data_IF_556338406824
#
_entry.id   IF_556338406824
#
_cell.length_a   1.000
_cell.length_b   1.000
_cell.length_c   1.000
_cell.angle_alpha   90.00
_cell.angle_beta   90.00
_cell.angle_gamma   90.00
#
_symmetry.space_group_name_H-M   'P 1'
#
loop_
_entity.id
_entity.type
_entity.pdbx_description
1 polymer ?
#
# COMPACT_ATOMS: atom_id res chain seq x y z
N UNK A 1 0.47 27.61 -78.35
CA UNK A 1 0.88 26.77 -77.32
C UNK A 1 -0.38 26.52 -76.06
N UNK A 2 -0.70 25.16 -76.26
CA UNK A 2 -1.98 24.94 -75.11
C UNK A 2 -1.35 24.25 -74.18
N UNK A 3 -1.01 24.72 -72.68
CA UNK A 3 -0.58 24.38 -71.43
C UNK A 3 -1.47 23.11 -70.78
N UNK A 4 -1.33 21.89 -70.99
CA UNK A 4 -2.35 20.78 -70.30
C UNK A 4 -2.25 21.31 -68.37
N UNK A 5 -3.38 21.02 -68.04
CA UNK A 5 -3.23 21.46 -66.69
C UNK A 5 -3.13 19.81 -65.68
N UNK A 6 -2.20 20.49 -64.87
CA UNK A 6 -1.80 19.19 -64.12
C UNK A 6 -2.20 17.92 -63.42
N UNK A 7 -2.27 16.66 -63.84
CA UNK A 7 -3.24 15.76 -62.73
C UNK A 7 -2.76 15.55 -61.61
N UNK A 8 -3.93 15.12 -60.78
CA UNK A 8 -3.92 15.12 -59.41
C UNK A 8 -3.41 13.88 -59.02
N UNK A 9 -2.36 14.19 -58.32
CA UNK A 9 -1.76 13.14 -57.32
C UNK A 9 -2.57 12.42 -56.53
N UNK A 10 -3.38 11.25 -56.87
CA UNK A 10 -4.06 10.62 -55.65
C UNK A 10 -3.07 9.62 -54.46
N UNK A 11 -2.87 10.72 -53.31
CA UNK A 11 -2.44 9.77 -52.14
C UNK A 11 -3.13 9.20 -51.85
N UNK A 12 -2.58 7.63 -52.00
CA UNK A 12 -3.20 6.25 -51.07
C UNK A 12 -3.25 6.59 -50.13
N UNK A 13 -3.97 7.29 -49.01
CA UNK A 13 -3.97 6.69 -47.94
C UNK A 13 -3.73 5.48 -47.63
N UNK A 14 -2.76 5.25 -47.24
CA UNK A 14 -2.81 3.73 -46.43
C UNK A 14 -3.66 3.48 -45.69
N UNK A 15 -4.26 2.46 -45.80
CA UNK A 15 -5.04 2.14 -44.53
C UNK A 15 -4.65 1.76 -43.06
N UNK A 16 -5.24 2.60 -41.79
CA UNK A 16 -3.87 2.14 -40.27
C UNK A 16 -3.89 0.85 -40.37
N UNK A 17 -2.82 0.45 -39.65
CA UNK A 17 -2.86 -0.94 -39.48
C UNK A 17 -3.99 -1.39 -38.34
N UNK A 18 -3.92 -2.43 -39.16
CA UNK A 18 -4.58 -3.31 -38.34
C UNK A 18 -4.31 -4.21 -37.16
N UNK A 19 -4.62 -3.66 -36.27
CA UNK A 19 -3.28 -4.60 -35.16
C UNK A 19 -4.00 -6.43 -35.06
N UNK A 20 -3.45 -7.09 -34.60
CA UNK A 20 -3.91 -8.64 -34.61
C UNK A 20 -4.43 -7.98 -32.91
N UNK A 21 -5.82 -9.60 -32.59
CA UNK A 21 -6.42 -9.69 -30.97
C UNK A 21 -4.80 -9.58 -29.96
N UNK A 22 -4.17 -10.44 -30.59
CA UNK A 22 -2.76 -10.46 -29.87
C UNK A 22 -2.02 -9.00 -29.38
N UNK A 23 -1.80 -8.54 -30.35
CA UNK A 23 -1.52 -7.38 -30.29
C UNK A 23 -2.19 -6.60 -29.38
N UNK A 24 -3.65 -6.46 -29.83
CA UNK A 24 -4.34 -5.77 -28.48
C UNK A 24 -4.32 -6.49 -27.12
N UNK A 25 -4.39 -7.35 -27.27
CA UNK A 25 -4.23 -7.92 -25.38
C UNK A 25 -2.74 -7.38 -25.07
N UNK A 26 -1.70 -7.77 -25.49
CA UNK A 26 -0.33 -7.25 -25.58
C UNK A 26 -0.50 -5.73 -24.77
N UNK A 27 -0.88 -5.36 -25.48
CA UNK A 27 -1.20 -3.31 -25.18
C UNK A 27 -1.92 -3.11 -23.84
N UNK A 28 -3.32 -3.99 -23.77
CA UNK A 28 -4.18 -3.72 -22.46
C UNK A 28 -3.15 -4.12 -21.26
N UNK A 29 -2.17 -5.38 -21.55
CA UNK A 29 -1.14 -5.89 -20.29
C UNK A 29 -0.04 -4.94 -20.38
N UNK A 30 -0.07 -3.63 -20.96
CA UNK A 30 1.46 -2.72 -20.91
C UNK A 30 0.42 -1.86 -19.93
N UNK A 31 -0.56 -1.24 -20.30
CA UNK A 31 -1.01 -0.26 -19.52
C UNK A 31 -1.43 -0.87 -18.55
N UNK A 32 -2.11 -1.93 -18.04
CA UNK A 32 -2.29 -2.67 -17.08
C UNK A 32 -0.95 -2.31 -16.07
N UNK A 33 0.20 -3.46 -16.30
CA UNK A 33 1.42 -3.23 -15.93
C UNK A 33 1.91 -1.82 -15.40
N UNK A 34 1.61 -0.57 -16.21
CA UNK A 34 2.11 0.87 -16.53
C UNK A 34 1.03 1.31 -15.23
N UNK A 35 0.26 1.02 -14.77
CA UNK A 35 -0.86 1.09 -13.91
C UNK A 35 -0.11 0.58 -12.11
N UNK A 36 -0.08 -0.53 -12.34
CA UNK A 36 0.80 -1.28 -11.76
C UNK A 36 1.73 -0.59 -10.81
N UNK A 37 2.49 -0.52 -11.59
CA UNK A 37 4.10 0.53 -11.46
C UNK A 37 4.17 1.28 -11.36
N UNK A 38 3.15 2.45 -11.28
CA UNK A 38 2.79 3.82 -11.06
C UNK A 38 2.01 3.63 -9.84
N UNK A 39 1.30 2.05 -9.32
CA UNK A 39 0.54 2.13 -7.80
C UNK A 39 2.20 1.55 -6.80
N UNK A 40 2.93 0.65 -6.90
CA UNK A 40 3.82 0.60 -6.85
C UNK A 40 5.43 1.80 -6.05
N UNK A 41 5.02 2.41 -7.07
CA UNK A 41 5.67 3.57 -6.91
C UNK A 41 5.41 4.32 -5.80
N UNK A 42 3.88 5.01 -5.39
CA UNK A 42 2.93 5.17 -4.35
C UNK A 42 3.16 5.08 -2.72
N UNK A 43 3.01 2.86 -3.40
CA UNK A 43 3.52 2.63 -2.16
C UNK A 43 4.97 2.74 -1.43
N UNK A 44 5.83 2.71 -2.55
CA UNK A 44 7.16 2.72 -2.07
C UNK A 44 7.63 3.86 -1.70
N UNK A 45 6.84 5.12 -1.98
CA UNK A 45 7.28 6.37 -1.39
C UNK A 45 6.61 6.74 -0.21
N UNK A 46 5.23 6.01 0.33
CA UNK A 46 5.12 5.72 1.74
C UNK A 46 5.83 5.11 2.31
N UNK A 47 6.55 3.99 2.05
CA UNK A 47 7.30 3.47 3.47
C UNK A 47 8.70 4.12 3.05
N UNK A 48 8.94 5.10 2.49
CA UNK A 48 10.30 5.89 2.63
C UNK A 48 10.07 6.57 4.05
N UNK A 49 9.11 7.63 3.32
CA UNK A 49 8.56 8.44 4.55
C UNK A 49 8.05 7.79 5.77
N UNK A 50 7.48 6.65 5.98
CA UNK A 50 7.44 6.11 6.82
C UNK A 50 9.18 5.71 7.91
N UNK A 51 9.64 5.19 6.98
CA UNK A 51 11.24 4.49 7.51
C UNK A 51 11.81 5.95 7.88
N UNK A 52 11.59 7.42 7.22
CA UNK A 52 12.45 8.31 7.58
C UNK A 52 11.98 8.47 9.18
N UNK A 53 10.59 8.81 9.03
CA UNK A 53 9.54 9.43 9.98
C UNK A 53 10.27 8.14 11.65
N UNK A 54 10.15 6.74 11.19
CA UNK A 54 10.45 5.97 12.07
C UNK A 54 12.18 6.05 12.84
N UNK A 55 12.81 6.46 11.68
CA UNK A 55 14.28 7.13 12.33
C UNK A 55 14.13 8.02 13.50
N UNK A 56 13.60 8.80 13.13
CA UNK A 56 13.38 10.43 13.61
C UNK A 56 12.51 10.29 15.09
N UNK A 57 11.32 9.67 14.88
CA UNK A 57 10.26 9.80 16.16
C UNK A 57 10.26 8.74 16.56
N UNK A 58 10.32 7.86 16.55
CA UNK A 58 9.73 6.50 16.88
C UNK A 58 10.28 6.22 18.45
N UNK A 59 11.12 6.94 19.16
CA UNK A 59 11.05 7.08 20.75
C UNK A 59 9.68 7.98 21.20
N UNK A 60 10.03 9.49 20.89
CA UNK A 60 8.82 9.76 20.87
C UNK A 60 7.55 9.49 20.94
N UNK A 61 7.68 8.74 19.89
CA UNK A 61 5.96 8.39 19.72
C UNK A 61 5.96 6.58 20.75
N UNK A 62 6.73 6.42 20.87
CA UNK A 62 6.18 5.41 21.93
C UNK A 62 6.27 5.74 23.53
N UNK A 63 6.87 6.79 23.60
CA UNK A 63 6.63 7.81 25.07
C UNK A 63 5.63 8.04 25.15
N UNK A 64 5.48 8.92 24.40
CA UNK A 64 3.84 9.37 24.36
C UNK A 64 2.54 8.61 24.40
N UNK A 65 2.81 7.11 23.63
CA UNK A 65 1.80 6.43 23.88
C UNK A 65 1.85 5.54 25.26
N UNK A 66 3.21 5.32 26.00
CA UNK A 66 3.71 5.36 27.16
C UNK A 66 2.88 6.38 28.42
N UNK A 67 2.79 7.44 28.23
CA UNK A 67 2.71 8.58 29.03
C UNK A 67 1.42 8.40 28.84
N UNK A 68 -0.10 8.56 27.78
CA UNK A 68 -0.89 8.04 28.20
C UNK A 68 -1.90 7.09 28.72
N UNK A 69 -0.77 6.08 28.85
CA UNK A 69 -1.36 4.85 29.52
C UNK A 69 -0.97 4.94 31.30
N UNK A 70 0.08 5.88 31.03
CA UNK A 70 0.50 6.11 32.59
C UNK A 70 -0.40 7.32 33.17
N UNK A 71 -0.91 7.72 32.64
CA UNK A 71 -1.48 8.60 33.16
C UNK A 71 -2.75 8.55 33.26
N UNK A 72 -3.67 7.84 32.02
CA UNK A 72 -5.20 7.81 31.99
C UNK A 72 -5.10 6.34 32.29
N UNK A 73 -4.46 5.24 33.15
CA UNK A 73 -4.72 3.86 32.67
C UNK A 73 -6.08 3.26 32.57
N UNK A 74 -6.85 3.59 33.49
CA UNK A 74 -8.05 3.41 33.17
C UNK A 74 -9.52 3.18 31.91
N UNK A 75 -8.63 4.51 31.32
CA UNK A 75 -9.20 4.86 30.32
C UNK A 75 -8.83 4.08 29.02
N UNK A 76 -7.63 3.57 29.17
CA UNK A 76 -6.63 3.84 27.95
C UNK A 76 -6.24 2.14 27.66
N UNK A 77 -6.38 1.43 26.81
CA UNK A 77 -5.54 0.42 26.98
C UNK A 77 -4.69 -0.01 27.03
N UNK A 78 -4.45 -1.31 28.03
CA UNK A 78 -2.90 -1.83 28.49
C UNK A 78 -2.18 -1.97 27.20
N UNK A 79 -2.64 -2.91 26.78
CA UNK A 79 -2.63 -3.43 25.34
C UNK A 79 -3.18 -2.62 24.36
N UNK A 80 -1.91 -1.93 22.50
CA UNK A 80 -2.62 -1.43 22.03
C UNK A 80 -1.95 -2.57 21.09
N UNK A 81 -2.62 -3.77 20.66
CA UNK A 81 -2.72 -4.82 19.81
C UNK A 81 -3.31 -4.88 18.28
N UNK A 82 -3.96 -3.47 18.22
CA UNK A 82 -4.71 -3.39 17.04
C UNK A 82 -4.87 -1.56 16.68
N UNK A 83 -5.74 -1.13 15.61
CA UNK A 83 -5.71 -0.11 15.34
C UNK A 83 -6.63 0.60 16.39
N UNK A 84 -7.68 -0.29 16.26
CA UNK A 84 -8.92 0.60 17.18
C UNK A 84 -8.51 0.60 18.00
N UNK A 85 -8.15 -0.05 19.37
CA UNK A 85 -6.94 0.57 20.26
C UNK A 85 -6.16 1.39 20.40
N UNK A 86 -5.46 1.62 19.06
CA UNK A 86 -4.77 3.13 18.99
C UNK A 86 -5.77 3.65 19.29
N UNK A 87 -6.49 4.09 18.06
CA UNK A 87 -7.61 5.03 17.76
C UNK A 87 -8.28 5.31 18.70
N UNK A 88 -8.65 4.60 19.84
CA UNK A 88 -9.03 4.56 20.92
C UNK A 88 -8.01 5.55 22.28
N UNK A 89 -6.93 5.60 22.16
CA UNK A 89 -5.72 5.90 23.11
C UNK A 89 -5.42 7.76 22.61
N UNK A 90 -5.68 7.04 21.08
CA UNK A 90 -5.45 9.04 20.66
C UNK A 90 -6.49 9.81 20.80
N UNK A 91 -7.50 9.09 21.11
CA UNK A 91 -9.22 9.54 21.15
C UNK A 91 -9.51 10.40 22.44
N UNK A 92 -8.45 10.05 23.27
CA UNK A 92 -8.13 9.91 24.94
C UNK A 92 -7.76 11.16 24.97
N UNK A 93 -6.38 10.79 24.18
CA UNK A 93 -5.33 12.19 24.26
C UNK A 93 -5.54 13.35 23.69
N UNK A 94 -6.57 13.34 22.60
CA UNK A 94 -6.90 14.57 21.78
C UNK A 94 -8.58 15.48 22.68
N UNK A 95 -9.04 14.71 23.45
CA UNK A 95 -9.66 15.69 24.45
C UNK A 95 -9.05 16.02 25.68
N UNK A 96 -8.42 15.68 26.04
CA UNK A 96 -7.30 15.94 27.01
C UNK A 96 -7.25 17.56 26.55
N UNK A 97 -7.71 18.26 28.35
CA UNK A 97 -8.28 20.24 28.67
C UNK A 97 -6.57 20.50 28.13
N UNK A 98 -5.84 21.49 27.48
CA UNK A 98 -4.73 22.36 27.41
C UNK A 98 -4.08 23.48 28.87
N UNK A 99 -3.64 22.81 29.40
CA UNK A 99 -3.36 23.19 31.07
C UNK A 99 -1.89 23.20 31.19
N UNK A 100 -1.33 22.80 30.23
CA UNK A 100 0.92 22.80 29.94
C UNK A 100 1.26 21.48 30.52
N UNK A 101 0.51 20.75 30.98
CA UNK A 101 0.97 19.04 31.23
C UNK A 101 1.56 18.36 29.42
N UNK A 102 3.02 17.60 29.93
CA UNK A 102 3.55 17.05 29.17
C UNK A 102 2.61 15.99 28.12
N UNK A 103 1.40 15.33 28.98
CA UNK A 103 0.12 14.22 28.64
C UNK A 103 -0.45 15.02 27.44
N UNK A 104 -0.88 16.68 27.25
CA UNK A 104 -1.58 17.08 26.46
C UNK A 104 -0.59 17.66 24.80
N UNK A 105 0.45 16.98 24.52
CA UNK A 105 1.06 17.25 23.18
C UNK A 105 0.85 15.94 22.42
N UNK A 106 1.07 14.32 23.69
CA UNK A 106 0.56 13.29 22.90
C UNK A 106 -0.24 13.02 21.62
N UNK A 107 -1.93 13.71 21.68
CA UNK A 107 -2.03 13.29 20.71
C UNK A 107 -1.58 14.14 19.67
N UNK A 108 -0.49 14.96 19.61
CA UNK A 108 -0.10 15.48 18.08
C UNK A 108 0.94 14.15 17.50
N UNK A 109 2.15 14.34 18.85
CA UNK A 109 2.66 12.71 17.90
C UNK A 109 2.43 11.89 17.67
N UNK A 110 1.26 11.00 18.58
CA UNK A 110 0.13 9.91 18.10
C UNK A 110 -0.37 10.30 17.08
N UNK A 111 -0.67 11.22 16.41
CA UNK A 111 -1.55 11.76 15.00
C UNK A 111 -0.86 11.57 13.95
N UNK A 112 0.39 12.01 13.86
CA UNK A 112 1.98 11.38 12.63
C UNK A 112 1.03 10.03 12.43
N UNK A 113 1.47 9.19 13.31
CA UNK A 113 1.13 7.40 12.99
C UNK A 113 0.14 7.42 12.28
N UNK A 114 -1.80 7.70 12.20
CA UNK A 114 -2.56 7.69 12.07
C UNK A 114 -2.37 8.14 11.07
N UNK A 115 -1.75 9.28 10.29
CA UNK A 115 -1.60 9.96 9.18
C UNK A 115 -0.89 8.94 8.27
N UNK A 116 -0.18 8.13 8.60
CA UNK A 116 0.39 6.62 7.67
C UNK A 116 -0.70 5.93 7.68
N UNK A 117 -1.70 5.01 8.65
CA UNK A 117 -2.23 4.28 8.65
C UNK A 117 -3.72 4.86 7.48
N UNK A 118 -3.91 6.43 7.24
CA UNK A 118 -4.92 6.82 7.09
C UNK A 118 -4.69 6.65 5.20
N UNK A 119 -2.88 7.03 5.21
CA UNK A 119 -3.08 7.29 3.41
C UNK A 119 -2.80 5.56 3.16
N UNK A 120 -2.01 4.50 3.99
CA UNK A 120 -2.19 3.32 3.77
C UNK A 120 -3.55 2.61 2.86
N UNK A 121 -4.74 3.38 4.11
CA UNK A 121 -6.09 2.49 3.58
C UNK A 121 -6.44 2.97 2.20
N UNK A 122 -5.97 4.29 2.19
CA UNK A 122 -6.01 5.08 0.77
C UNK A 122 -5.97 4.11 -0.50
N UNK A 123 -4.03 3.74 -0.18
CA UNK A 123 -3.51 3.69 -1.64
C UNK A 123 -3.95 1.67 -1.49
N UNK A 124 -4.26 1.05 -0.61
CA UNK A 124 -5.20 -0.02 -0.35
C UNK A 124 -6.38 -0.30 -1.46
N UNK A 125 -7.16 0.82 -1.26
CA UNK A 125 -8.08 1.10 -2.03
C UNK A 125 -7.65 1.10 -3.75
N UNK A 126 -7.05 2.01 -3.97
CA UNK A 126 -6.44 2.25 -5.05
C UNK A 126 -6.03 0.87 -5.36
N UNK A 127 -4.89 0.72 -4.72
CA UNK A 127 -4.80 -1.39 -4.65
C UNK A 127 -5.59 -2.37 -4.97
N UNK A 128 -7.10 -2.35 -4.71
CA UNK A 128 -8.08 -2.92 -4.97
C UNK A 128 -8.47 -3.13 -6.25
N UNK A 129 -8.71 -1.18 -6.96
CA UNK A 129 -8.65 -0.86 -8.49
C UNK A 129 -8.01 -1.82 -9.39
N UNK A 130 -6.62 -1.45 -8.96
CA UNK A 130 -5.45 -2.22 -9.96
C UNK A 130 -5.99 -3.17 -10.22
N UNK A 131 -6.20 -4.28 -9.03
CA UNK A 131 -6.35 -5.54 -8.87
C UNK A 131 -7.06 -6.11 -9.70
N UNK A 132 -8.41 -5.12 -9.26
CA UNK A 132 -9.65 -5.42 -9.99
C UNK A 132 -9.81 -5.34 -11.94
N UNK A 133 -8.97 -4.38 -12.23
CA UNK A 133 -8.52 -4.34 -13.32
C UNK A 133 -7.23 -5.54 -14.23
N UNK A 134 -6.72 -6.56 -13.07
CA UNK A 134 -5.87 -7.21 -13.05
C UNK A 134 -6.65 -8.69 -13.46
N UNK A 135 -7.57 -9.03 -12.52
CA UNK A 135 -8.32 -9.69 -12.96
C UNK A 135 -9.71 -9.99 -13.75
N UNK A 136 -9.62 -8.63 -14.31
CA UNK A 136 -11.11 -8.40 -15.56
C UNK A 136 -10.06 -9.23 -16.76
N UNK A 137 -8.84 -8.37 -16.73
CA UNK A 137 -8.07 -9.05 -17.83
C UNK A 137 -7.74 -10.27 -18.00
N UNK A 138 -6.94 -10.77 -17.00
CA UNK A 138 -7.21 -12.29 -16.91
C UNK A 138 -8.26 -13.37 -17.22
N UNK A 139 -9.58 -13.04 -17.21
CA UNK A 139 -11.07 -13.52 -17.44
C UNK A 139 -10.91 -13.14 -19.37
N UNK A 140 -10.40 -12.66 -19.97
CA UNK A 140 -10.99 -12.09 -21.32
C UNK A 140 -9.50 -12.55 -21.89
N UNK A 141 -8.11 -13.27 -21.36
CA UNK A 141 -7.37 -13.79 -22.18
C UNK A 141 -7.84 -15.73 -22.19
N UNK A 142 -6.90 -16.07 -23.48
CA UNK A 142 -6.96 -17.50 -23.63
C UNK A 142 -5.95 -18.39 -22.65
N UNK A 143 -4.93 -17.75 -22.68
CA UNK A 143 -3.77 -18.38 -22.08
C UNK A 143 -2.41 -17.53 -21.57
N UNK A 144 -2.22 -17.35 -20.14
CA UNK A 144 -1.29 -17.02 -19.53
C UNK A 144 -0.10 -17.59 -19.72
N UNK A 145 1.22 -17.03 -19.42
CA UNK A 145 2.58 -18.09 -19.58
C UNK A 145 3.08 -18.88 -17.89
N UNK A 146 2.05 -18.36 -17.18
CA UNK A 146 2.43 -18.42 -15.72
C UNK A 146 0.80 -18.21 -14.76
N UNK A 147 0.41 -19.26 -14.72
CA UNK A 147 -1.19 -19.24 -14.06
C UNK A 147 -0.77 -18.84 -13.02
N UNK A 148 0.11 -19.80 -11.98
CA UNK A 148 0.04 -19.46 -10.66
C UNK A 148 0.48 -17.99 -10.11
N UNK A 149 1.10 -17.38 -11.37
CA UNK A 149 1.01 -15.96 -10.72
C UNK A 149 -0.33 -15.25 -10.10
N UNK A 150 -1.14 -15.68 -10.88
CA UNK A 150 -2.91 -14.72 -10.92
C UNK A 150 -3.55 -15.35 -9.48
N UNK A 151 -2.81 -17.12 -9.38
CA UNK A 151 -3.34 -17.67 -7.68
C UNK A 151 -2.67 -16.79 -6.81
N UNK A 152 -1.62 -16.67 -7.01
CA UNK A 152 -0.28 -15.76 -6.12
C UNK A 152 -1.34 -14.34 -5.41
N UNK A 153 -1.44 -13.90 -6.42
CA UNK A 153 -2.14 -12.43 -6.47
C UNK A 153 -3.44 -12.28 -5.97
N UNK A 154 -4.23 -13.35 -5.61
CA UNK A 154 -5.48 -13.23 -5.37
C UNK A 154 -5.03 -13.72 -3.85
N UNK A 155 -4.27 -14.58 -3.60
CA UNK A 155 -3.91 -14.88 -2.60
C UNK A 155 -3.39 -13.49 -0.91
N UNK A 156 -2.64 -12.80 -2.11
CA UNK A 156 -1.90 -11.74 -1.49
C UNK A 156 -3.04 -10.64 -1.16
N UNK A 157 -3.57 -10.54 -2.44
CA UNK A 157 -4.93 -9.25 -2.47
C UNK A 157 -6.28 -10.44 -0.50
N UNK A 158 -6.46 -11.29 -1.13
CA UNK A 158 -7.29 -11.78 -0.19
C UNK A 158 -6.86 -11.58 1.17
N UNK A 159 -5.30 -11.55 1.82
CA UNK A 159 -4.52 -11.81 3.06
C UNK A 159 -4.27 -9.90 3.29
N UNK A 160 -4.18 -9.39 2.52
CA UNK A 160 -3.59 -8.34 2.65
C UNK A 160 -5.11 -7.47 2.65
N UNK A 161 -6.47 -7.78 2.23
CA UNK A 161 -7.71 -7.37 2.97
C UNK A 161 -8.41 -7.71 4.03
N UNK A 162 -7.72 -8.87 4.67
CA UNK A 162 -8.10 -9.52 5.73
C UNK A 162 -7.26 -8.81 6.78
N UNK A 163 -5.94 -8.53 6.48
CA UNK A 163 -5.08 -8.09 7.03
C UNK A 163 -5.31 -6.22 7.58
N UNK A 164 -5.66 -5.66 6.65
CA UNK A 164 -5.85 -4.31 6.92
C UNK A 164 -6.94 -3.59 7.45
N UNK A 165 -7.54 -4.69 8.22
CA UNK A 165 -8.60 -3.99 8.85
C UNK A 165 -8.13 -3.56 10.36
N UNK A 166 -9.58 -2.95 11.25
CA UNK A 166 -9.13 -1.99 12.10
C UNK A 166 -8.54 -2.31 13.42
N UNK A 167 -9.16 -4.17 13.39
CA UNK A 167 -9.52 -4.81 14.24
C UNK A 167 -8.43 -6.14 14.03
N UNK A 168 -7.64 -6.16 13.38
CA UNK A 168 -6.61 -7.10 12.87
C UNK A 168 -5.88 -7.13 14.44
N UNK A 169 -5.15 -8.05 14.83
CA UNK A 169 -4.21 -8.26 16.26
C UNK A 169 -3.11 -8.44 15.32
N UNK A 170 -1.93 -7.13 15.04
CA UNK A 170 -0.85 -7.08 14.94
C UNK A 170 0.42 -7.20 15.77
N UNK A 171 0.05 -8.50 16.67
CA UNK A 171 0.45 -8.73 17.58
C UNK A 171 1.50 -10.16 16.98
N UNK A 172 1.11 -10.47 15.98
CA UNK A 172 1.81 -11.53 15.08
C UNK A 172 2.72 -11.00 14.39
N UNK A 173 2.74 -10.00 13.85
CA UNK A 173 3.19 -9.18 12.49
C UNK A 173 4.89 -8.99 12.91
N UNK A 174 5.41 -8.44 14.78
CA UNK A 174 6.88 -8.67 14.86
C UNK A 174 7.82 -10.02 15.21
N UNK A 175 7.22 -11.31 14.25
CA UNK A 175 7.41 -12.40 14.13
C UNK A 175 8.50 -12.57 13.01
N UNK A 176 8.10 -11.62 11.81
CA UNK A 176 8.66 -11.91 10.63
C UNK A 176 10.13 -11.58 10.78
N UNK A 177 10.88 -12.03 10.22
CA UNK A 177 11.98 -12.23 9.75
C UNK A 177 12.74 -10.72 9.27
N UNK A 178 11.89 -9.92 8.51
CA UNK A 178 11.99 -8.76 7.92
C UNK A 178 11.60 -7.70 8.35
N UNK A 179 11.38 -7.58 9.52
CA UNK A 179 10.90 -6.83 10.47
C UNK A 179 12.71 -6.11 10.86
N UNK A 180 13.13 -6.22 10.74
CA UNK A 180 14.84 -6.19 11.02
C UNK A 180 15.44 -5.01 11.70
N UNK A 181 14.51 -3.79 11.27
CA UNK A 181 14.44 -2.19 11.63
C UNK A 181 13.75 -2.19 13.05
N UNK A 182 12.73 -3.11 13.75
CA UNK A 182 12.07 -3.00 14.89
C UNK A 182 13.28 -3.45 15.93
N UNK A 183 14.04 -4.03 15.54
CA UNK A 183 15.32 -4.70 16.37
C UNK A 183 16.08 -2.99 17.04
N UNK A 184 16.01 -1.77 16.96
CA UNK A 184 15.95 -0.85 17.07
C UNK A 184 15.63 -0.07 18.38
N UNK A 185 14.42 -1.04 18.54
CA UNK A 185 13.26 -0.48 19.61
C UNK A 185 14.08 -1.41 20.68
N UNK A 186 13.78 -0.84 22.19
CA UNK A 186 14.53 -1.35 23.12
C UNK A 186 14.03 -2.50 23.24
N UNK A 187 14.35 -3.43 24.22
CA UNK A 187 13.89 -4.75 25.05
C UNK A 187 12.74 -4.43 26.24
N UNK A 188 12.88 -3.05 26.83
CA UNK A 188 11.64 -3.21 27.15
C UNK A 188 9.99 -2.66 26.71
N UNK A 189 10.58 -2.29 25.56
CA UNK A 189 9.74 -1.43 24.73
C UNK A 189 8.98 -2.50 23.42
N UNK A 190 8.91 -3.89 23.53
CA UNK A 190 9.03 -4.78 22.80
C UNK A 190 7.29 -5.20 22.43
N UNK A 191 6.53 -4.69 23.60
CA UNK A 191 4.86 -4.50 23.37
C UNK A 191 5.13 -3.93 21.83
N UNK A 192 5.46 -2.69 21.65
CA UNK A 192 4.92 -1.48 20.47
C UNK A 192 5.56 -2.51 19.33
N UNK A 193 6.19 -2.75 19.48
CA UNK A 193 6.88 -3.74 18.16
C UNK A 193 5.90 -4.18 16.79
N UNK A 194 4.44 -4.59 17.44
CA UNK A 194 3.71 -4.85 16.52
C UNK A 194 3.07 -3.26 15.75
N UNK A 195 2.78 -2.25 16.66
CA UNK A 195 2.17 -1.35 16.24
C UNK A 195 3.14 -0.44 15.35
N UNK A 196 4.51 -0.73 15.43
CA UNK A 196 5.42 0.00 14.61
C UNK A 196 5.83 -0.88 13.33
N UNK A 197 5.55 -2.60 13.63
CA UNK A 197 5.81 -3.09 12.45
C UNK A 197 4.34 -2.90 11.37
N UNK A 198 3.64 -2.80 11.98
CA UNK A 198 1.92 -3.16 10.97
C UNK A 198 2.25 -2.13 9.57
N UNK A 199 2.23 -0.83 9.76
CA UNK A 199 2.66 -0.36 8.34
C UNK A 199 3.46 -0.70 7.98
N UNK A 200 4.44 -1.07 7.71
CA UNK A 200 5.69 -1.56 6.96
C UNK A 200 5.09 -2.69 6.69
N UNK A 201 4.74 -3.83 7.36
CA UNK A 201 4.16 -5.06 6.81
C UNK A 201 3.33 -4.77 5.98
N UNK A 202 2.30 -4.56 5.97
CA UNK A 202 1.13 -3.94 5.18
C UNK A 202 1.73 -3.77 3.60
N UNK A 203 2.70 -2.50 4.16
CA UNK A 203 2.95 -1.86 2.47
C UNK A 203 3.97 -3.30 2.03
N UNK A 204 5.09 -3.80 2.42
CA UNK A 204 5.75 -5.32 1.86
C UNK A 204 4.82 -5.72 0.95
N UNK A 205 3.33 -6.51 1.69
CA UNK A 205 2.76 -7.20 1.07
C UNK A 205 2.24 -6.95 -0.13
N UNK A 206 1.81 -5.25 -0.18
CA UNK A 206 1.22 -4.78 -1.30
C UNK A 206 1.98 -4.46 -2.20
N UNK A 207 3.01 -4.11 -1.88
CA UNK A 207 4.96 -3.65 -3.15
C UNK A 207 4.42 -5.38 -3.76
N UNK A 208 4.77 -6.52 -3.13
CA UNK A 208 5.22 -7.71 -3.27
C UNK A 208 3.89 -8.08 -4.12
N UNK A 209 2.84 -8.01 -4.42
CA UNK A 209 1.56 -8.50 -4.98
C UNK A 209 1.72 -7.47 -6.60
N UNK A 210 2.31 -6.15 -6.43
CA UNK A 210 2.53 -5.56 -7.60
C UNK A 210 3.46 -5.83 -8.70
N UNK A 211 4.41 -6.58 -7.30
CA UNK A 211 6.00 -7.21 -8.19
C UNK A 211 5.26 -8.54 -8.61
N UNK A 212 4.32 -9.45 -8.51
CA UNK A 212 3.81 -10.20 -8.70
C UNK A 212 2.75 -9.85 -10.07
N UNK A 213 1.80 -9.38 -10.10
CA UNK A 213 1.08 -8.25 -10.97
C UNK A 213 1.71 -8.23 -12.40
N UNK A 214 2.88 -7.35 -12.16
CA UNK A 214 3.98 -6.71 -13.12
C UNK A 214 4.76 -7.90 -14.01
N UNK A 215 4.70 -9.08 -13.19
CA UNK A 215 5.54 -10.53 -13.87
C UNK A 215 4.91 -11.42 -14.69
N UNK A 216 3.01 -10.32 -14.67
CA UNK A 216 2.45 -11.30 -15.91
C UNK A 216 3.03 -11.15 -17.02
N UNK A 217 2.70 -12.57 -18.67
CA UNK A 217 2.80 -12.75 -19.31
C UNK A 217 1.83 -13.64 -20.27
N UNK A 218 1.65 -12.95 -21.59
CA UNK A 218 1.00 -13.80 -22.46
C UNK A 218 1.63 -15.15 -22.71
N UNK A 219 0.78 -15.93 -23.19
CA UNK A 219 1.63 -16.65 -23.79
C UNK A 219 0.97 -16.59 -25.69
N UNK A 220 2.49 -17.30 -26.35
CA UNK A 220 2.81 -16.87 -27.68
C UNK A 220 1.71 -17.86 -28.46
N UNK A 221 0.36 -16.98 -28.89
CA UNK A 221 -0.41 -18.19 -29.72
C UNK A 221 0.60 -18.76 -30.62
#
# INVERSE_FOLDING_TARGET
MRRRPPQPHFQHQQPAPQHTQFELCVKELDDIKTAVLKHMGRLNALKLQYMDWFERRRKTFVEAVKLIQITLPQLVPKNINNIENFRKAYGIAAKLPKRGLPVENCAGVMGEYLVFWDRLLELHLHGQEVYARVVAYTHHVTAMREPHILDTVHDLQNTLNVQAVENFDFTSVHNERDNLFTYKVANFDHCYHGLLAYPPYLLKMACTLCFWCNKMHLEKE
#
